data_IF_070659672502
#
_entry.id   IF_070659672502
#
_cell.length_a   1.000
_cell.length_b   1.000
_cell.length_c   1.000
_cell.angle_alpha   90.00
_cell.angle_beta   90.00
_cell.angle_gamma   90.00
#
_symmetry.space_group_name_H-M   'P 1'
#
loop_
_entity.id
_entity.type
_entity.pdbx_description
1 polymer ?
#
# COMPACT_ATOMS: atom_id res chain seq x y z
N UNK A 1 39.62 34.92 44.79
CA UNK A 1 40.35 33.64 43.53
C UNK A 1 39.28 33.80 42.00
N UNK A 2 40.37 33.16 41.05
CA UNK A 2 39.48 33.87 39.69
C UNK A 2 39.41 32.90 38.47
N UNK A 3 38.50 32.40 38.68
CA UNK A 3 37.70 30.98 37.80
C UNK A 3 37.72 30.69 36.62
N UNK A 4 38.40 30.26 35.41
CA UNK A 4 38.16 30.21 33.95
C UNK A 4 37.31 29.05 33.60
N UNK A 5 36.01 29.26 33.12
CA UNK A 5 35.29 28.50 32.95
C UNK A 5 35.07 28.00 31.08
N UNK A 6 35.94 27.14 30.89
CA UNK A 6 36.36 27.07 29.53
C UNK A 6 35.54 25.66 28.89
N UNK A 7 34.72 26.29 27.69
CA UNK A 7 34.11 24.98 26.64
C UNK A 7 35.41 25.26 26.02
N UNK A 8 35.50 24.06 25.71
CA UNK A 8 36.74 23.72 24.50
C UNK A 8 35.88 22.47 23.03
N UNK A 9 36.56 23.04 22.10
CA UNK A 9 36.20 22.83 21.01
C UNK A 9 37.03 22.25 19.83
N UNK A 10 37.53 21.37 19.80
CA UNK A 10 38.83 20.57 19.06
C UNK A 10 38.31 20.79 17.90
N UNK A 11 37.23 20.20 17.21
CA UNK A 11 37.12 20.27 15.96
C UNK A 11 36.33 21.60 15.20
N UNK A 12 36.65 22.74 16.13
CA UNK A 12 35.93 23.75 15.60
C UNK A 12 34.25 23.75 14.52
N UNK A 13 33.52 23.03 15.43
CA UNK A 13 32.02 23.19 15.01
C UNK A 13 31.61 24.40 15.19
N UNK A 14 31.94 24.86 16.99
CA UNK A 14 31.05 26.60 16.79
C UNK A 14 31.85 27.29 15.64
N UNK A 15 32.78 27.35 15.22
CA UNK A 15 33.53 28.40 14.54
C UNK A 15 32.74 28.30 13.10
N UNK A 16 32.70 26.56 12.89
CA UNK A 16 32.07 26.44 11.34
C UNK A 16 30.75 26.90 10.94
N UNK A 17 29.91 26.89 12.14
CA UNK A 17 28.52 27.25 12.02
C UNK A 17 28.53 28.55 12.05
N UNK A 18 29.30 29.24 12.86
CA UNK A 18 28.66 30.38 13.20
C UNK A 18 29.16 31.27 12.73
N UNK A 19 30.42 31.37 12.03
CA UNK A 19 31.46 31.95 11.31
C UNK A 19 32.22 33.09 12.53
N UNK A 20 32.18 32.63 13.62
CA UNK A 20 32.46 33.51 14.33
C UNK A 20 34.28 33.15 15.33
N UNK A 21 35.34 33.94 15.14
CA UNK A 21 36.41 33.96 15.73
C UNK A 21 36.58 33.37 16.95
N UNK A 22 37.35 32.47 17.36
CA UNK A 22 37.76 32.34 18.81
C UNK A 22 39.10 32.56 19.49
N UNK A 23 39.26 32.82 20.82
CA UNK A 23 38.13 32.83 22.09
C UNK A 23 37.09 34.09 22.26
N UNK A 24 36.03 32.93 22.62
CA UNK A 24 35.18 34.26 22.94
C UNK A 24 34.45 34.35 24.17
N UNK A 25 35.39 35.36 24.89
CA UNK A 25 35.36 35.26 26.59
C UNK A 25 34.42 36.29 26.82
N UNK A 26 33.35 35.78 28.62
CA UNK A 26 32.92 37.13 28.80
C UNK A 26 31.38 36.47 29.12
N UNK A 27 30.44 36.49 29.93
CA UNK A 27 29.06 35.92 30.26
C UNK A 27 28.42 36.53 28.92
N UNK A 28 27.97 38.04 28.18
CA UNK A 28 27.17 38.35 27.28
C UNK A 28 27.67 37.31 25.84
N UNK A 29 28.53 37.68 25.52
CA UNK A 29 29.36 36.87 24.21
C UNK A 29 28.91 35.23 24.55
N UNK A 30 29.54 34.45 25.62
CA UNK A 30 28.96 32.93 25.26
C UNK A 30 27.52 33.10 25.66
N UNK A 31 27.03 33.97 26.25
CA UNK A 31 25.13 33.59 26.33
C UNK A 31 24.56 34.39 24.60
N UNK A 32 25.01 35.34 24.02
CA UNK A 32 24.64 34.93 22.45
C UNK A 32 25.13 33.93 21.92
N UNK A 33 26.09 33.62 22.10
CA UNK A 33 27.10 32.51 21.02
C UNK A 33 26.04 30.83 21.21
N UNK A 34 25.61 30.69 22.31
CA UNK A 34 24.31 30.14 22.63
C UNK A 34 23.01 29.75 21.73
N UNK A 35 22.85 31.25 21.54
CA UNK A 35 21.26 31.11 20.47
C UNK A 35 22.14 31.24 19.20
N UNK A 36 23.53 31.41 18.63
CA UNK A 36 23.82 31.79 17.40
C UNK A 36 24.11 29.59 17.26
N UNK A 37 24.69 29.20 17.55
CA UNK A 37 24.91 27.88 17.81
C UNK A 37 23.53 26.90 17.52
N UNK A 38 22.79 27.53 18.74
CA UNK A 38 21.60 26.96 18.57
C UNK A 38 20.52 27.16 17.34
N UNK A 39 20.90 28.06 17.17
CA UNK A 39 19.88 28.15 15.67
C UNK A 39 20.69 27.64 14.36
N UNK A 40 21.90 27.44 14.60
CA UNK A 40 22.39 26.98 13.27
C UNK A 40 22.20 25.26 13.72
N UNK A 41 22.14 25.21 14.79
CA UNK A 41 22.27 23.45 14.62
C UNK A 41 21.66 22.97 16.03
N UNK A 42 20.38 22.90 16.52
CA UNK A 42 19.24 22.40 17.35
C UNK A 42 19.46 20.91 18.02
N UNK A 43 20.30 20.03 17.42
CA UNK A 43 20.60 18.99 17.69
C UNK A 43 21.75 18.63 18.40
N UNK A 44 22.89 19.36 18.07
CA UNK A 44 24.22 19.52 18.41
C UNK A 44 24.48 19.51 20.12
N UNK A 45 24.97 19.02 20.35
CA UNK A 45 25.63 18.69 21.96
C UNK A 45 26.38 20.21 22.57
N UNK A 46 26.91 20.94 21.90
CA UNK A 46 27.61 21.81 21.91
C UNK A 46 27.06 22.93 22.84
N UNK A 47 25.72 23.05 21.80
CA UNK A 47 24.59 23.74 22.58
C UNK A 47 24.52 23.48 24.35
N UNK A 48 24.77 22.46 24.82
CA UNK A 48 24.46 22.33 25.97
C UNK A 48 25.94 22.35 26.78
N UNK A 49 27.16 22.08 25.86
CA UNK A 49 28.22 22.45 26.77
C UNK A 49 28.19 23.91 26.83
N UNK A 50 27.84 24.80 26.21
CA UNK A 50 27.64 25.97 26.35
C UNK A 50 27.11 26.71 27.14
N UNK A 51 26.05 26.15 27.83
CA UNK A 51 24.85 26.70 28.58
C UNK A 51 25.46 25.87 30.25
N UNK A 52 25.92 24.46 30.19
CA UNK A 52 26.28 24.18 31.28
C UNK A 52 28.07 24.83 31.77
N UNK A 53 28.64 25.75 30.16
CA UNK A 53 29.37 26.56 31.29
C UNK A 53 29.40 27.78 31.71
N UNK A 54 28.38 28.17 30.77
CA UNK A 54 27.26 29.05 32.03
C UNK A 54 26.79 29.24 33.15
N UNK A 55 26.42 28.13 33.39
CA UNK A 55 25.58 27.54 34.74
C UNK A 55 26.41 27.63 35.48
N UNK A 56 27.61 26.78 35.25
CA UNK A 56 29.03 26.39 36.42
C UNK A 56 29.38 28.07 36.99
N UNK A 57 30.13 28.82 35.82
CA UNK A 57 30.20 30.23 36.11
C UNK A 57 29.23 31.34 36.79
N UNK A 58 28.07 31.09 36.85
CA UNK A 58 26.98 31.82 38.01
C UNK A 58 27.14 31.14 39.35
N UNK A 59 27.02 29.68 39.12
CA UNK A 59 26.82 29.03 40.49
C UNK A 59 28.59 29.46 41.03
N UNK A 60 29.63 29.38 40.55
CA UNK A 60 30.42 30.25 41.61
C UNK A 60 30.80 31.55 41.89
N UNK A 61 29.97 31.90 40.87
CA UNK A 61 29.59 33.70 41.00
C UNK A 61 28.31 33.47 42.25
N UNK A 62 27.35 33.24 42.13
CA UNK A 62 26.39 32.83 44.17
C UNK A 62 27.28 32.23 44.76
N UNK A 63 28.40 31.87 44.74
CA UNK A 63 29.17 31.41 45.93
C UNK A 63 30.46 32.75 45.81
N UNK A 64 30.25 33.35 45.67
CA UNK A 64 31.21 35.21 45.53
C UNK A 64 32.20 34.69 44.86
N UNK A 65 32.96 33.35 44.21
CA UNK A 65 34.35 33.56 43.64
C UNK A 65 33.87 34.06 41.80
N UNK A 66 35.01 35.03 41.78
CA UNK A 66 35.05 35.75 40.32
C UNK A 66 35.29 34.46 39.07
N UNK A 67 34.32 34.51 38.33
CA UNK A 67 34.05 33.36 37.09
C UNK A 67 34.19 33.80 36.17
N UNK A 68 35.24 33.79 35.30
CA UNK A 68 34.99 34.14 33.35
C UNK A 68 35.17 32.90 32.79
N UNK A 69 34.24 33.41 31.78
CA UNK A 69 33.15 31.88 30.94
C UNK A 69 34.07 32.12 29.70
N UNK A 70 35.05 31.42 29.06
CA UNK A 70 35.53 31.38 27.76
C UNK A 70 34.90 30.08 26.83
N UNK A 71 35.10 29.88 25.40
CA UNK A 71 35.35 29.23 24.57
C UNK A 71 36.17 29.17 23.78
N UNK A 72 37.15 27.63 23.55
CA UNK A 72 38.17 28.34 22.62
C UNK A 72 38.29 26.81 21.52
N UNK A 73 38.56 27.48 20.74
CA UNK A 73 38.27 26.04 19.45
C UNK A 73 39.68 26.14 18.42
N UNK A 74 39.48 24.77 17.60
CA UNK A 74 40.62 24.13 17.52
C UNK A 74 40.06 24.92 15.52
N UNK A 75 41.21 26.18 15.40
CA UNK A 75 40.94 26.82 13.74
C UNK A 75 42.25 26.51 13.16
N UNK A 76 42.05 24.96 12.75
CA UNK A 76 43.21 24.53 11.45
C UNK A 76 42.68 22.98 11.10
N UNK A 77 42.72 23.10 9.78
CA UNK A 77 42.62 21.56 8.95
C UNK A 77 43.39 20.34 9.12
N UNK A 78 44.56 20.72 10.02
CA UNK A 78 45.50 20.05 10.70
C UNK A 78 45.40 19.57 12.30
N UNK A 79 45.15 18.34 12.58
CA UNK A 79 45.07 18.24 13.87
C UNK A 79 46.39 18.74 15.29
N UNK A 80 47.45 18.94 14.79
CA UNK A 80 48.35 19.40 15.45
C UNK A 80 48.29 21.11 15.39
N UNK A 81 47.73 21.54 14.23
CA UNK A 81 47.28 23.04 14.23
C UNK A 81 46.17 23.30 14.56
N UNK A 82 45.02 22.50 14.99
CA UNK A 82 44.07 22.81 15.81
C UNK A 82 44.21 22.67 17.60
N UNK A 83 45.51 21.90 18.13
CA UNK A 83 45.72 21.96 19.36
C UNK A 83 46.84 22.98 19.62
N UNK A 84 47.82 23.52 18.75
CA UNK A 84 48.40 24.76 18.69
C UNK A 84 47.74 25.86 18.81
N UNK A 85 46.35 26.03 18.03
CA UNK A 85 45.06 27.22 18.00
C UNK A 85 44.46 27.49 19.59
N UNK A 86 44.54 25.97 19.91
CA UNK A 86 43.35 26.31 21.33
C UNK A 86 44.67 26.73 22.65
N UNK A 87 46.24 26.37 22.49
CA UNK A 87 46.83 26.45 22.74
C UNK A 87 46.91 28.09 23.23
N UNK A 88 47.18 28.85 21.83
CA UNK A 88 47.84 30.25 21.85
C UNK A 88 46.28 31.21 22.16
N UNK A 89 44.94 30.84 22.22
CA UNK A 89 43.82 30.77 22.53
C UNK A 89 43.69 31.23 24.07
N UNK A 90 44.43 29.98 24.86
CA UNK A 90 44.27 30.01 26.46
C UNK A 90 45.92 30.76 26.63
N UNK A 91 46.64 30.91 26.15
CA UNK A 91 47.73 32.29 25.75
C UNK A 91 47.41 33.25 26.42
N UNK A 92 46.07 33.53 25.26
CA UNK A 92 45.74 35.15 25.31
C UNK A 92 44.47 35.06 26.47
N UNK A 93 43.97 34.38 26.84
CA UNK A 93 42.70 34.30 27.84
C UNK A 93 43.65 34.37 29.20
N UNK A 94 44.79 33.66 29.61
CA UNK A 94 45.41 34.01 30.80
C UNK A 94 45.88 35.26 31.00
N UNK A 95 46.73 35.56 29.48
CA UNK A 95 47.15 36.99 29.79
C UNK A 95 46.41 37.84 30.17
N UNK A 96 45.19 37.64 29.93
CA UNK A 96 44.17 38.97 29.78
C UNK A 96 43.57 38.80 31.20
N UNK A 97 42.65 37.32 31.78
CA UNK A 97 42.00 37.54 32.63
C UNK A 97 42.95 36.81 34.07
N UNK A 98 43.77 36.48 34.22
CA UNK A 98 45.00 35.66 35.65
C UNK A 98 44.02 35.12 36.31
N UNK A 99 43.56 33.99 35.45
CA UNK A 99 42.99 32.58 36.25
C UNK A 99 43.75 32.37 37.35
N UNK A 100 43.33 32.14 38.77
CA UNK A 100 44.13 30.82 39.72
C UNK A 100 43.98 29.27 39.22
N UNK A 101 42.60 29.42 38.85
CA UNK A 101 42.39 27.97 38.33
C UNK A 101 41.36 27.94 37.21
N UNK A 102 40.68 26.67 36.71
CA UNK A 102 39.58 26.50 35.68
C UNK A 102 39.03 25.18 35.80
N UNK A 103 37.99 25.45 35.03
CA UNK A 103 36.85 24.41 35.05
C UNK A 103 36.74 24.32 33.94
N UNK A 104 37.69 22.79 32.89
CA UNK A 104 37.23 22.49 31.99
C UNK A 104 35.75 22.12 31.46
N UNK A 105 34.84 22.62 30.59
CA UNK A 105 33.46 21.92 30.30
C UNK A 105 33.89 21.56 28.62
N UNK A 106 33.38 19.73 28.19
CA UNK A 106 33.60 19.20 27.14
C UNK A 106 32.45 18.61 27.17
N UNK A 107 32.02 18.51 25.62
CA UNK A 107 30.73 17.51 25.53
C UNK A 107 31.26 16.25 24.28
N UNK A 108 32.48 15.42 24.14
CA UNK A 108 32.81 15.04 23.35
C UNK A 108 34.46 13.96 23.77
N UNK A 109 34.61 13.39 23.76
CA UNK A 109 35.57 12.21 23.68
C UNK A 109 36.87 12.98 23.13
N UNK A 110 36.42 13.91 21.40
CA UNK A 110 37.67 14.17 21.03
C UNK A 110 38.60 15.74 21.73
N UNK A 111 37.24 16.55 22.07
CA UNK A 111 37.59 17.51 23.36
C UNK A 111 38.38 17.09 24.77
N UNK A 112 38.08 16.39 24.91
CA UNK A 112 38.91 15.76 26.54
C UNK A 112 39.94 15.65 26.28
N UNK A 113 40.45 15.75 25.17
CA UNK A 113 42.39 15.44 24.34
C UNK A 113 42.27 16.59 24.35
N UNK A 114 42.11 18.25 24.91
CA UNK A 114 42.49 19.41 24.83
C UNK A 114 42.84 19.41 26.52
N UNK A 115 42.22 18.97 27.39
CA UNK A 115 42.65 18.91 29.27
C UNK A 115 44.06 19.26 28.76
N UNK A 116 44.97 17.97 28.31
CA UNK A 116 46.51 18.37 28.80
C UNK A 116 46.90 19.56 28.40
N UNK A 117 46.27 20.28 27.72
CA UNK A 117 46.73 21.58 26.54
C UNK A 117 46.44 22.94 27.65
N UNK A 118 45.08 22.36 28.49
CA UNK A 118 44.35 23.48 29.83
C UNK A 118 45.73 23.15 31.21
N UNK A 119 45.81 22.34 31.20
CA UNK A 119 46.22 21.69 32.69
C UNK A 119 47.74 22.28 32.53
N UNK A 120 48.35 22.94 31.00
CA UNK A 120 49.88 23.15 30.80
C UNK A 120 49.46 24.71 31.02
N UNK A 121 48.55 25.51 30.75
CA UNK A 121 48.43 26.56 31.59
C UNK A 121 47.79 27.80 32.47
N UNK A 122 46.99 26.20 33.51
CA UNK A 122 46.02 27.18 34.30
C UNK A 122 45.51 25.96 34.96
N UNK A 123 45.81 25.88 36.21
CA UNK A 123 45.57 24.72 37.13
C UNK A 123 44.12 24.37 36.89
N UNK A 124 43.96 23.30 36.77
CA UNK A 124 42.24 22.22 36.38
C UNK A 124 41.81 22.07 37.79
N UNK A 125 41.17 22.51 38.55
CA UNK A 125 40.17 21.77 39.41
C UNK A 125 39.42 20.80 38.97
N UNK A 126 38.09 21.03 37.82
CA UNK A 126 37.36 19.78 37.68
C UNK A 126 37.68 19.81 36.29
N UNK A 127 36.94 18.53 35.51
CA UNK A 127 36.50 18.85 34.33
C UNK A 127 34.80 18.07 33.99
N UNK A 128 33.78 19.17 33.65
CA UNK A 128 32.86 18.86 33.80
C UNK A 128 32.59 18.50 32.01
N UNK A 129 31.60 16.90 32.26
CA UNK A 129 31.64 15.96 31.35
C UNK A 129 30.10 16.61 30.66
N UNK A 130 29.42 17.30 29.55
CA UNK A 130 28.51 17.55 28.92
C UNK A 130 27.86 16.20 28.39
N UNK A 131 27.12 15.49 28.84
CA UNK A 131 26.41 14.38 27.89
C UNK A 131 24.93 14.44 28.05
N UNK A 132 24.54 14.92 26.23
CA UNK A 132 23.28 15.05 26.31
C UNK A 132 22.24 13.39 26.11
N UNK A 133 21.42 12.71 26.72
CA UNK A 133 20.49 12.32 26.69
C UNK A 133 19.87 12.17 25.71
N UNK A 134 19.98 11.58 24.51
CA UNK A 134 19.35 10.89 23.38
C UNK A 134 18.66 9.93 23.27
N UNK A 135 17.10 9.54 23.77
CA UNK A 135 16.41 9.03 23.81
C UNK A 135 16.93 7.70 22.56
N UNK A 136 17.35 6.39 22.39
CA UNK A 136 17.28 5.39 21.68
C UNK A 136 17.01 4.21 22.64
N UNK A 137 15.10 4.02 22.39
CA UNK A 137 14.93 2.96 23.47
C UNK A 137 14.80 1.54 22.85
N UNK A 138 15.52 0.62 23.09
CA UNK A 138 15.32 -0.69 23.17
C UNK A 138 14.31 -1.20 24.01
N UNK A 139 14.10 -0.48 25.30
CA UNK A 139 12.52 -0.49 25.84
C UNK A 139 11.52 -0.32 24.83
N UNK A 140 11.43 0.52 24.05
CA UNK A 140 10.23 0.83 23.03
C UNK A 140 9.81 -1.01 22.62
N UNK A 141 11.45 -0.89 21.71
CA UNK A 141 11.08 -2.67 20.74
C UNK A 141 10.90 -3.75 21.44
N UNK A 142 11.11 -3.32 23.01
CA UNK A 142 10.60 -4.96 23.48
C UNK A 142 8.81 -4.62 23.96
N UNK A 143 8.31 -3.28 24.27
CA UNK A 143 7.12 -3.57 24.44
C UNK A 143 6.45 -3.29 23.12
N UNK A 144 6.74 -3.04 21.99
CA UNK A 144 5.91 -3.55 20.78
C UNK A 144 5.99 -4.33 20.24
N UNK A 145 7.22 -5.40 20.82
CA UNK A 145 6.89 -6.90 20.73
C UNK A 145 5.92 -7.54 21.62
N UNK A 146 5.75 -7.32 22.24
CA UNK A 146 4.88 -7.57 23.70
C UNK A 146 3.67 -6.86 23.39
N UNK A 147 3.12 -5.69 22.56
CA UNK A 147 2.17 -5.66 22.16
C UNK A 147 1.58 -6.30 21.16
N UNK A 148 2.35 -5.91 19.72
CA UNK A 148 2.13 -7.05 19.12
C UNK A 148 1.41 -8.55 19.28
N UNK A 149 2.43 -9.13 20.31
CA UNK A 149 1.81 -10.66 20.93
C UNK A 149 0.85 -10.71 21.58
N UNK A 150 0.25 -9.24 21.92
CA UNK A 150 -1.12 -9.73 23.26
C UNK A 150 -2.02 -8.69 21.85
N UNK A 151 -1.92 -8.75 20.80
CA UNK A 151 -3.01 -8.40 20.07
C UNK A 151 -3.47 -9.78 19.21
N UNK A 152 -4.58 -9.96 19.49
CA UNK A 152 -5.48 -11.43 18.74
C UNK A 152 -4.81 -11.87 17.37
N UNK A 153 -5.75 -10.37 17.23
CA UNK A 153 -5.68 -9.97 15.25
C UNK A 153 -4.41 -9.88 14.88
N UNK A 154 -3.19 -9.49 15.08
CA UNK A 154 -1.86 -9.32 14.96
C UNK A 154 -1.27 -10.96 14.80
N UNK A 155 -1.67 -11.53 15.96
CA UNK A 155 -1.00 -12.69 16.17
C UNK A 155 -1.55 -13.80 15.07
N UNK A 156 -2.83 -13.83 14.96
CA UNK A 156 -3.59 -14.58 14.27
C UNK A 156 -3.36 -14.11 12.66
N UNK A 157 -2.80 -13.07 11.99
CA UNK A 157 -2.96 -13.05 11.00
C UNK A 157 -1.24 -12.91 10.51
N UNK A 158 -0.35 -12.67 11.37
CA UNK A 158 0.95 -12.90 10.97
C UNK A 158 1.57 -14.55 11.80
N UNK A 159 1.59 -14.25 13.24
CA UNK A 159 2.21 -16.08 14.00
C UNK A 159 1.94 -17.23 13.38
N UNK A 160 0.82 -17.46 13.20
CA UNK A 160 -0.40 -18.83 12.65
C UNK A 160 0.07 -19.01 11.56
N UNK A 161 -0.03 -18.20 10.27
CA UNK A 161 1.05 -19.06 9.08
C UNK A 161 2.27 -19.03 9.15
N UNK A 162 2.92 -18.27 9.38
CA UNK A 162 4.03 -18.07 9.91
C UNK A 162 4.56 -19.86 10.47
N UNK A 163 3.61 -20.07 11.86
CA UNK A 163 4.19 -21.07 13.13
C UNK A 163 3.33 -22.28 11.98
N UNK A 164 2.57 -22.42 11.33
CA UNK A 164 2.26 -23.29 10.48
C UNK A 164 3.03 -23.67 9.30
N UNK A 165 3.72 -22.88 8.55
CA UNK A 165 4.65 -22.96 7.48
C UNK A 165 5.88 -23.70 8.40
N UNK A 166 6.19 -22.94 9.29
CA UNK A 166 7.45 -23.80 10.20
C UNK A 166 7.08 -25.41 10.67
N UNK A 167 6.24 -25.45 10.81
CA UNK A 167 5.22 -27.14 11.23
C UNK A 167 5.13 -28.03 10.37
N UNK A 168 4.80 -27.49 9.17
CA UNK A 168 3.95 -28.84 7.95
C UNK A 168 5.70 -28.52 6.91
N UNK A 169 6.36 -27.80 6.85
CA UNK A 169 7.60 -27.09 6.04
C UNK A 169 8.62 -28.32 6.11
N UNK A 170 8.68 -29.08 7.45
CA UNK A 170 10.02 -29.89 7.50
C UNK A 170 9.16 -31.95 6.78
N UNK A 171 7.61 -31.62 7.20
CA UNK A 171 6.71 -32.83 7.02
C UNK A 171 6.78 -32.69 5.53
N UNK A 172 6.38 -31.54 5.20
CA UNK A 172 6.22 -32.31 3.32
C UNK A 172 7.40 -32.10 2.70
N UNK A 173 8.44 -31.75 2.92
CA UNK A 173 9.85 -31.71 2.63
C UNK A 173 10.29 -33.22 2.83
N UNK A 174 10.18 -33.96 4.00
CA UNK A 174 10.42 -35.24 3.92
C UNK A 174 9.93 -35.85 2.67
N UNK A 175 8.35 -35.69 3.14
CA UNK A 175 7.40 -36.64 2.39
C UNK A 175 7.05 -36.25 0.61
N UNK A 176 7.23 -35.20 0.18
CA UNK A 176 7.13 -34.79 -0.94
C UNK A 176 8.12 -34.14 -1.84
N UNK A 177 9.34 -34.19 -0.86
CA UNK A 177 10.76 -33.16 -1.31
C UNK A 177 10.66 -31.34 -1.13
N UNK A 178 11.78 -31.16 -0.61
CA UNK A 178 11.60 -29.37 -0.81
C UNK A 178 10.88 -28.51 -1.75
N UNK A 179 10.69 -29.09 -3.13
CA UNK A 179 10.32 -27.77 -3.82
C UNK A 179 8.83 -27.96 -3.92
N UNK A 180 8.15 -29.56 -3.65
CA UNK A 180 6.65 -29.43 -3.12
C UNK A 180 6.72 -28.42 -2.04
N UNK A 181 6.68 -28.41 -0.91
CA UNK A 181 6.70 -27.90 0.44
C UNK A 181 7.37 -26.28 0.16
N UNK A 182 7.93 -26.13 -0.12
CA UNK A 182 8.19 -24.58 -1.02
C UNK A 182 6.96 -24.05 -1.54
N UNK A 183 7.20 -24.84 -2.58
CA UNK A 183 5.50 -24.30 -3.78
C UNK A 183 4.15 -24.35 -2.71
N UNK A 184 4.24 -25.34 -2.47
CA UNK A 184 2.62 -25.73 -1.40
C UNK A 184 2.78 -24.53 -0.46
N UNK A 185 3.47 -24.07 0.32
CA UNK A 185 3.61 -23.65 1.49
C UNK A 185 3.35 -21.72 1.32
N UNK A 186 4.19 -21.81 -0.17
CA UNK A 186 4.04 -20.22 -0.88
C UNK A 186 2.60 -19.81 -1.40
N UNK A 187 2.18 -21.18 -1.72
CA UNK A 187 0.52 -20.90 -2.59
C UNK A 187 -0.02 -20.69 -1.29
N UNK A 188 -0.58 -21.86 -0.38
CA UNK A 188 -1.33 -21.52 0.73
C UNK A 188 -1.17 -19.95 1.43
N UNK A 189 0.37 -19.35 2.09
CA UNK A 189 0.35 -18.64 2.03
C UNK A 189 -0.36 -17.30 0.84
N UNK A 190 0.08 -17.28 -0.22
CA UNK A 190 -0.60 -16.31 -0.91
C UNK A 190 -1.82 -15.90 -1.07
N UNK A 191 -2.71 -17.49 -1.28
CA UNK A 191 -4.37 -17.70 -1.07
C UNK A 191 -4.92 -16.99 0.11
N UNK A 192 -3.95 -16.88 1.72
CA UNK A 192 -4.36 -16.78 2.78
C UNK A 192 -3.89 -14.92 3.00
N UNK A 193 -3.22 -14.98 2.28
CA UNK A 193 -2.84 -12.95 2.55
C UNK A 193 -3.90 -12.46 1.30
N UNK A 194 -4.31 -12.80 0.34
CA UNK A 194 -5.01 -12.79 -1.27
C UNK A 194 -6.56 -12.64 -0.06
N UNK A 195 -6.89 -13.32 1.13
CA UNK A 195 -8.40 -13.97 1.18
C UNK A 195 -8.73 -12.39 2.49
N UNK A 196 -6.86 -12.00 3.21
CA UNK A 196 -7.14 -11.10 4.10
C UNK A 196 -7.39 -9.61 3.60
N UNK A 197 -6.23 -9.28 2.39
CA UNK A 197 -6.40 -8.10 1.49
C UNK A 197 -7.08 -7.97 1.00
N UNK A 198 -8.51 -8.36 0.76
CA UNK A 198 -9.45 -8.32 -0.22
C UNK A 198 -10.89 -7.80 0.98
N UNK A 199 -10.11 -8.22 2.53
CA UNK A 199 -11.31 -8.10 3.01
C UNK A 199 -12.37 -9.24 3.06
N UNK A 200 -12.11 -10.36 2.50
CA UNK A 200 -13.20 -11.47 1.88
C UNK A 200 -14.30 -12.00 3.78
N UNK A 201 -13.63 -11.67 4.85
CA UNK A 201 -14.48 -11.65 6.01
C UNK A 201 -15.76 -10.72 5.86
N UNK A 202 -15.29 -10.04 5.75
CA UNK A 202 -16.06 -8.58 5.77
C UNK A 202 -17.31 -8.33 4.77
N UNK A 203 -16.96 -8.80 3.82
CA UNK A 203 -17.62 -9.12 2.33
C UNK A 203 -18.62 -10.23 2.57
N UNK A 204 -17.94 -11.15 3.05
CA UNK A 204 -19.44 -12.95 3.04
C UNK A 204 -19.90 -12.01 4.53
N UNK A 205 -20.08 -11.37 5.03
CA UNK A 205 -20.38 -11.07 6.60
C UNK A 205 -21.84 -10.05 5.60
N UNK A 206 -21.23 -9.34 5.10
CA UNK A 206 -22.43 -8.22 4.48
C UNK A 206 -23.19 -8.68 3.73
N UNK A 207 -23.08 -10.16 2.94
CA UNK A 207 -23.61 -10.93 1.82
C UNK A 207 -24.73 -11.46 2.40
N UNK A 208 -24.41 -12.30 3.41
CA UNK A 208 -25.28 -13.12 4.65
C UNK A 208 -26.04 -12.28 4.89
N UNK A 209 -25.69 -11.29 5.70
CA UNK A 209 -27.07 -10.26 6.18
C UNK A 209 -28.15 -9.92 5.18
N UNK A 210 -27.16 -9.34 3.82
CA UNK A 210 -28.17 -8.93 2.44
C UNK A 210 -29.36 -10.07 2.18
N UNK A 211 -28.98 -11.10 1.95
CA UNK A 211 -29.39 -12.52 2.19
C UNK A 211 -30.49 -12.48 2.92
N UNK A 212 -29.83 -12.32 4.17
CA UNK A 212 -31.30 -12.30 5.28
C UNK A 212 -32.16 -11.67 5.06
N UNK A 213 -32.01 -10.12 4.79
CA UNK A 213 -32.88 -9.40 5.12
C UNK A 213 -33.65 -9.19 3.60
N UNK A 214 -32.63 -9.69 2.34
CA UNK A 214 -33.60 -10.17 1.05
C UNK A 214 -34.57 -11.25 1.49
N UNK A 215 -34.30 -12.24 2.04
CA UNK A 215 -35.51 -13.64 2.22
C UNK A 215 -36.66 -13.27 3.07
N UNK A 216 -36.58 -12.32 4.15
CA UNK A 216 -37.57 -11.68 4.76
C UNK A 216 -38.27 -10.47 4.06
N UNK A 217 -37.62 -10.18 2.78
CA UNK A 217 -38.47 -9.15 1.94
C UNK A 217 -39.66 -10.39 0.96
N UNK A 218 -39.23 -11.05 0.81
CA UNK A 218 -39.59 -11.78 -0.11
C UNK A 218 -39.46 -11.89 -1.64
N UNK A 219 -38.49 -11.10 -1.70
CA UNK A 219 -38.17 -11.18 -3.17
C UNK A 219 -37.82 -12.51 -4.23
N UNK A 220 -38.57 -11.80 -5.27
CA UNK A 220 -38.24 -13.39 -6.25
C UNK A 220 -36.86 -13.60 -6.62
N UNK A 221 -35.96 -12.54 -7.21
CA UNK A 221 -34.21 -12.45 -7.34
C UNK A 221 -33.56 -13.34 -6.68
N UNK A 222 -34.20 -13.88 -5.76
CA UNK A 222 -33.28 -14.70 -4.77
C UNK A 222 -33.17 -16.22 -5.20
N UNK A 223 -34.42 -16.68 -5.42
CA UNK A 223 -34.34 -17.94 -6.52
C UNK A 223 -33.53 -17.86 -7.86
N UNK A 224 -33.88 -17.23 -8.13
CA UNK A 224 -33.02 -17.22 -9.40
C UNK A 224 -31.73 -16.51 -9.32
N UNK A 225 -31.55 -16.00 -8.61
CA UNK A 225 -29.65 -16.06 -8.01
C UNK A 225 -29.07 -17.18 -7.86
N UNK A 226 -29.36 -17.82 -7.25
CA UNK A 226 -29.23 -19.48 -6.45
C UNK A 226 -29.43 -20.28 -8.22
N UNK A 227 -30.74 -20.06 -8.74
CA UNK A 227 -30.42 -21.07 -9.94
C UNK A 227 -29.47 -20.59 -10.85
N UNK A 228 -29.26 -19.05 -11.09
CA UNK A 228 -27.73 -18.36 -11.69
C UNK A 228 -26.86 -18.55 -11.17
N UNK A 229 -26.57 -18.96 -9.74
CA UNK A 229 -25.28 -19.45 -9.12
C UNK A 229 -24.69 -21.06 -9.74
N UNK A 230 -26.41 -21.57 -9.21
CA UNK A 230 -26.13 -23.00 -9.84
C UNK A 230 -25.91 -23.69 -11.44
N UNK A 231 -26.38 -22.41 -12.16
CA UNK A 231 -26.15 -22.42 -13.66
C UNK A 231 -24.74 -22.37 -14.19
N UNK A 232 -23.92 -21.49 -12.94
CA UNK A 232 -22.64 -20.80 -13.65
C UNK A 232 -21.90 -21.64 -13.22
N UNK A 233 -21.85 -22.53 -11.86
CA UNK A 233 -21.30 -23.68 -11.86
C UNK A 233 -21.30 -24.94 -12.71
N UNK A 234 -22.50 -25.08 -13.18
CA UNK A 234 -22.61 -25.68 -14.42
C UNK A 234 -21.70 -25.62 -15.14
N UNK A 235 -21.74 -24.45 -15.95
CA UNK A 235 -21.22 -23.56 -17.44
C UNK A 235 -19.76 -23.62 -17.10
N UNK A 236 -19.21 -23.42 -16.27
CA UNK A 236 -17.89 -23.30 -15.54
C UNK A 236 -17.28 -25.05 -15.63
N UNK A 237 -18.03 -26.14 -14.57
CA UNK A 237 -17.50 -27.14 -14.86
C UNK A 237 -17.75 -27.66 -16.16
N UNK A 238 -18.84 -27.49 -17.29
CA UNK A 238 -18.81 -28.27 -18.20
C UNK A 238 -18.11 -27.57 -19.38
N UNK A 239 -17.96 -26.26 -19.27
CA UNK A 239 -16.32 -26.19 -19.83
C UNK A 239 -14.98 -26.53 -19.88
N UNK A 240 -14.50 -26.69 -18.61
CA UNK A 240 -13.40 -27.16 -18.40
C UNK A 240 -13.34 -28.72 -18.46
N UNK A 241 -14.78 -29.24 -18.66
CA UNK A 241 -14.65 -30.48 -19.37
C UNK A 241 -14.64 -31.11 -20.95
N UNK A 242 -14.94 -29.60 -21.73
CA UNK A 242 -14.57 -29.13 -22.58
C UNK A 242 -13.33 -29.22 -22.98
N UNK A 243 -12.41 -28.47 -22.48
CA UNK A 243 -10.91 -28.42 -22.29
C UNK A 243 -10.22 -29.67 -21.94
N UNK A 244 -10.81 -30.01 -20.70
CA UNK A 244 -10.09 -31.46 -20.84
C UNK A 244 -10.06 -32.52 -21.66
N UNK A 245 -11.30 -32.62 -23.03
CA UNK A 245 -11.20 -33.44 -23.82
C UNK A 245 -10.82 -33.06 -25.04
N UNK A 246 -9.82 -32.06 -24.72
CA UNK A 246 -8.34 -31.68 -25.93
C UNK A 246 -7.64 -32.16 -25.28
N UNK A 247 -6.72 -33.00 -26.31
CA UNK A 247 -5.45 -33.22 -26.05
C UNK A 247 -4.17 -32.41 -25.77
N UNK A 248 -3.15 -32.40 -24.92
CA UNK A 248 -1.92 -31.64 -24.41
C UNK A 248 -1.87 -30.21 -25.47
N UNK A 249 -1.68 -30.61 -27.03
CA UNK A 249 -0.88 -30.08 -28.15
C UNK A 249 -1.56 -28.75 -28.65
N UNK A 250 -2.68 -28.33 -27.98
CA UNK A 250 -3.27 -27.08 -28.72
C UNK A 250 -3.15 -25.68 -28.32
N UNK A 251 -1.72 -25.67 -27.71
CA UNK A 251 -1.61 -24.11 -27.04
C UNK A 251 -2.69 -23.69 -26.03
N UNK A 252 -2.44 -22.63 -25.82
CA UNK A 252 -3.89 -21.61 -25.08
C UNK A 252 -5.20 -20.99 -25.67
N UNK A 253 -4.95 -21.07 -27.14
CA UNK A 253 -6.18 -20.08 -27.38
C UNK A 253 -7.52 -20.86 -27.95
N UNK A 254 -6.50 -22.66 -28.37
CA UNK A 254 -7.75 -23.20 -28.60
C UNK A 254 -8.89 -24.06 -27.41
N UNK A 255 -7.69 -24.45 -25.96
CA UNK A 255 -8.85 -24.58 -24.92
C UNK A 255 -9.43 -23.29 -24.27
N UNK A 256 -9.24 -22.34 -24.41
CA UNK A 256 -9.89 -20.79 -24.13
C UNK A 256 -11.25 -20.79 -24.79
N UNK A 257 -11.00 -21.46 -26.04
CA UNK A 257 -12.06 -21.09 -27.45
C UNK A 257 -13.21 -22.23 -26.89
N UNK A 258 -12.95 -23.24 -26.83
CA UNK A 258 -13.42 -24.54 -26.25
C UNK A 258 -14.29 -23.93 -24.59
N UNK A 259 -13.41 -23.84 -24.05
CA UNK A 259 -13.82 -23.31 -22.48
C UNK A 259 -15.39 -22.50 -22.58
N UNK A 260 -14.91 -21.12 -23.75
CA UNK A 260 -15.56 -20.54 -23.71
C UNK A 260 -17.62 -20.50 -24.19
N UNK A 261 -17.07 -21.67 -25.66
CA UNK A 261 -17.59 -22.06 -26.43
C UNK A 261 -18.86 -22.88 -25.51
N UNK A 262 -18.47 -23.95 -24.26
CA UNK A 262 -19.33 -24.76 -24.19
C UNK A 262 -19.69 -24.29 -22.51
N UNK A 263 -19.14 -23.43 -21.93
CA UNK A 263 -19.57 -22.44 -21.07
C UNK A 263 -20.23 -21.25 -20.94
N UNK A 264 -20.49 -20.79 -21.92
CA UNK A 264 -21.17 -19.72 -22.49
C UNK A 264 -22.62 -19.44 -22.41
N UNK A 265 -23.17 -20.83 -22.91
CA UNK A 265 -24.78 -20.73 -22.94
C UNK A 265 -25.39 -21.36 -21.67
N UNK A 266 -24.43 -22.19 -21.03
CA UNK A 266 -25.04 -21.47 -19.20
C UNK A 266 -24.76 -20.70 -18.46
N UNK A 267 -23.72 -19.90 -18.84
CA UNK A 267 -23.60 -18.54 -17.98
C UNK A 267 -24.02 -17.54 -18.60
N UNK A 268 -25.04 -17.60 -19.51
CA UNK A 268 -26.13 -16.47 -20.54
C UNK A 268 -27.15 -16.94 -19.74
N UNK A 269 -27.75 -18.52 -19.59
CA UNK A 269 -28.72 -18.64 -18.87
C UNK A 269 -28.87 -18.41 -17.41
N UNK A 270 -27.54 -18.54 -17.06
CA UNK A 270 -27.12 -17.75 -15.60
C UNK A 270 -27.49 -16.07 -15.66
N UNK A 271 -26.95 -15.80 -16.24
CA UNK A 271 -27.10 -14.40 -16.14
C UNK A 271 -28.59 -13.14 -16.44
N UNK A 272 -29.25 -14.88 -17.35
CA UNK A 272 -30.68 -14.29 -17.69
C UNK A 272 -31.38 -14.49 -16.73
N UNK A 273 -31.24 -15.45 -16.07
CA UNK A 273 -32.39 -16.12 -14.49
C UNK A 273 -31.83 -15.19 -13.99
N UNK A 274 -31.01 -14.76 -13.35
CA UNK A 274 -30.42 -12.78 -12.99
C UNK A 274 -31.20 -12.08 -12.43
N UNK A 275 -30.93 -11.37 -14.10
CA UNK A 275 -31.81 -9.95 -14.53
C UNK A 275 -33.36 -10.44 -14.57
N UNK A 276 -33.42 -11.62 -15.29
CA UNK A 276 -34.95 -11.45 -15.12
C UNK A 276 -35.68 -11.82 -13.83
N UNK A 277 -34.95 -12.84 -12.45
CA UNK A 277 -35.74 -12.23 -11.10
C UNK A 277 -35.39 -10.38 -10.78
N UNK A 278 -34.37 -9.97 -11.13
CA UNK A 278 -34.26 -9.06 -10.51
C UNK A 278 -35.42 -7.44 -11.46
N UNK A 279 -35.56 -8.33 -12.81
CA UNK A 279 -36.89 -7.30 -13.19
C UNK A 279 -38.02 -7.81 -12.95
N UNK A 280 -38.41 -8.59 -12.22
CA UNK A 280 -40.00 -9.37 -11.29
C UNK A 280 -40.02 -8.72 -10.11
N UNK A 281 -38.69 -8.54 -9.21
CA UNK A 281 -38.23 -7.37 -8.08
C UNK A 281 -39.19 -6.14 -8.41
N UNK A 282 -38.39 -5.27 -9.24
CA UNK A 282 -38.76 -4.10 -9.42
C UNK A 282 -40.39 -3.75 -10.16
N UNK A 283 -40.76 -4.76 -11.09
CA UNK A 283 -42.14 -4.50 -11.67
C UNK A 283 -43.05 -4.83 -10.25
N UNK A 284 -42.84 -5.23 -9.16
CA UNK A 284 -43.49 -5.96 -8.38
C UNK A 284 -43.61 -4.71 -7.63
N UNK A 285 -42.22 -4.33 -6.72
CA UNK A 285 -42.15 -2.76 -5.88
C UNK A 285 -41.81 -1.71 -6.25
N UNK A 286 -41.68 -1.03 -7.55
CA UNK A 286 -42.09 0.05 -8.34
C UNK A 286 -42.86 0.29 -9.33
N UNK A 287 -43.77 1.90 -8.66
CA UNK A 287 -44.91 1.68 -9.87
C UNK A 287 -44.52 1.94 -11.25
N UNK A 288 -43.21 2.32 -11.62
CA UNK A 288 -43.06 1.65 -13.04
C UNK A 288 -41.76 1.79 -13.34
N UNK A 289 -41.12 0.85 -14.30
CA UNK A 289 -39.92 0.04 -14.55
C UNK A 289 -39.34 1.12 -15.70
N UNK A 290 -38.06 1.17 -14.87
CA UNK A 290 -36.81 2.25 -16.24
C UNK A 290 -36.79 1.32 -16.72
N UNK A 291 -36.48 1.82 -18.03
CA UNK A 291 -36.15 1.14 -19.77
C UNK A 291 -34.64 0.41 -19.47
N UNK A 292 -33.95 0.96 -19.01
CA UNK A 292 -32.48 0.64 -18.90
C UNK A 292 -32.29 -1.02 -17.73
N UNK A 293 -33.55 -1.27 -17.10
CA UNK A 293 -33.73 -2.60 -16.62
C UNK A 293 -34.34 -3.51 -17.38
N UNK A 294 -35.37 -2.96 -18.49
CA UNK A 294 -36.04 -3.74 -18.93
C UNK A 294 -34.83 -4.54 -20.18
N UNK A 295 -33.73 -3.89 -20.98
CA UNK A 295 -33.35 -4.18 -21.89
C UNK A 295 -31.80 -5.10 -21.17
N UNK A 296 -31.57 -5.51 -19.55
CA UNK A 296 -30.67 -6.26 -19.59
C UNK A 296 -31.08 -7.68 -19.84
N UNK A 297 -32.05 -8.62 -19.66
CA UNK A 297 -32.04 -9.86 -20.17
C UNK A 297 -31.78 -10.28 -21.69
N UNK A 298 -32.01 -8.89 -22.69
CA UNK A 298 -31.96 -9.23 -24.25
C UNK A 298 -30.41 -8.42 -24.22
N UNK A 299 -29.61 -7.85 -23.47
CA UNK A 299 -27.91 -7.73 -23.46
C UNK A 299 -27.54 -9.07 -23.33
N UNK A 300 -27.71 -9.70 -21.95
CA UNK A 300 -27.34 -10.98 -21.77
C UNK A 300 -27.10 -11.96 -22.78
N UNK A 301 -28.20 -12.18 -23.39
CA UNK A 301 -28.63 -13.26 -24.27
C UNK A 301 -27.82 -12.88 -25.64
N UNK A 302 -27.65 -11.44 -26.04
CA UNK A 302 -27.15 -11.12 -27.56
C UNK A 302 -25.55 -10.93 -26.98
N UNK A 303 -25.20 -10.49 -25.92
CA UNK A 303 -23.70 -11.22 -25.53
C UNK A 303 -23.45 -12.58 -25.80
N UNK A 304 -24.19 -13.35 -25.09
CA UNK A 304 -24.29 -15.01 -25.03
C UNK A 304 -23.78 -15.21 -26.39
N UNK A 305 -24.52 -14.79 -27.20
CA UNK A 305 -24.62 -15.09 -28.74
C UNK A 305 -23.36 -14.87 -29.28
N UNK A 306 -23.04 -13.67 -29.10
CA UNK A 306 -21.71 -13.26 -29.73
C UNK A 306 -20.69 -13.80 -29.58
N UNK A 307 -20.70 -14.49 -28.19
CA UNK A 307 -19.67 -14.73 -27.73
C UNK A 307 -19.00 -15.96 -28.49
N UNK A 308 -20.44 -16.98 -28.11
CA UNK A 308 -20.40 -18.34 -28.70
C UNK A 308 -20.21 -18.00 -29.88
N UNK A 309 -20.55 -17.29 -30.93
CA UNK A 309 -20.47 -17.13 -32.38
C UNK A 309 -18.97 -17.57 -32.61
N UNK A 310 -18.20 -16.24 -32.25
CA UNK A 310 -16.89 -16.05 -32.44
C UNK A 310 -15.91 -17.22 -31.48
N UNK A 311 -16.15 -17.95 -30.44
CA UNK A 311 -15.77 -18.87 -30.14
C UNK A 311 -16.10 -20.38 -31.11
N UNK A 312 -17.09 -20.35 -31.81
CA UNK A 312 -17.38 -21.32 -32.91
C UNK A 312 -16.85 -21.43 -33.78
N UNK A 313 -16.28 -20.00 -34.42
CA UNK A 313 -15.27 -19.67 -35.62
C UNK A 313 -14.04 -20.46 -35.71
N UNK A 314 -13.41 -19.62 -34.27
CA UNK A 314 -12.00 -20.02 -34.59
C UNK A 314 -12.17 -21.81 -33.86
N UNK A 315 -13.06 -22.52 -33.14
CA UNK A 315 -13.35 -23.94 -33.30
C UNK A 315 -13.48 -24.69 -34.46
N UNK A 316 -14.00 -24.31 -35.23
CA UNK A 316 -14.51 -24.85 -36.66
C UNK A 316 -13.36 -24.46 -37.61
N UNK A 317 -12.55 -23.40 -37.24
CA UNK A 317 -11.39 -23.07 -38.33
C UNK A 317 -9.87 -23.62 -37.65
N UNK A 318 -10.15 -24.69 -36.25
CA UNK A 318 -9.25 -25.80 -36.05
C UNK A 318 -9.33 -26.68 -36.09
N UNK A 319 -10.60 -27.14 -37.10
CA UNK A 319 -11.18 -28.63 -37.16
C UNK A 319 -11.53 -29.28 -36.01
N UNK A 320 -12.05 -28.79 -35.00
CA UNK A 320 -12.61 -29.30 -33.67
C UNK A 320 -13.94 -28.86 -33.56
N UNK A 321 -14.63 -28.58 -33.89
CA UNK A 321 -16.03 -28.62 -34.64
C UNK A 321 -16.39 -28.66 -36.15
N UNK A 322 -17.12 -29.92 -36.19
CA UNK A 322 -17.76 -29.82 -38.28
C UNK A 322 -18.44 -28.41 -37.90
N UNK A 323 -18.78 -28.37 -39.68
CA UNK A 323 -19.37 -27.04 -40.58
C UNK A 323 -20.56 -27.59 -40.00
N UNK A 324 -21.59 -26.38 -40.02
CA UNK A 324 -22.91 -26.35 -39.83
C UNK A 324 -23.77 -26.90 -40.76
N UNK A 325 -24.38 -27.70 -40.34
CA UNK A 325 -25.26 -28.24 -41.38
C UNK A 325 -26.82 -27.75 -41.16
N UNK A 326 -27.40 -27.35 -42.14
CA UNK A 326 -29.08 -27.04 -41.54
C UNK A 326 -29.30 -28.41 -42.57
N UNK A 327 -30.50 -28.58 -41.82
CA UNK A 327 -31.24 -30.04 -42.33
C UNK A 327 -32.05 -29.71 -42.96
N UNK A 328 -32.59 -30.66 -44.38
CA UNK A 328 -33.67 -30.66 -45.29
C UNK A 328 -34.80 -29.55 -44.57
N UNK A 329 -35.50 -29.15 -44.71
CA UNK A 329 -36.93 -28.46 -43.99
C UNK A 329 -38.21 -28.82 -45.21
N UNK A 330 -38.70 -29.41 -44.73
CA UNK A 330 -40.28 -29.46 -45.26
C UNK A 330 -41.73 -28.77 -44.78
N UNK A 331 -41.76 -27.98 -45.07
CA UNK A 331 -43.13 -27.20 -44.60
C UNK A 331 -43.76 -26.88 -45.93
N UNK A 332 -45.03 -28.01 -45.73
CA UNK A 332 -46.35 -28.08 -47.05
C UNK A 332 -45.60 -27.77 -48.25
N UNK A 333 -46.21 -26.78 -48.87
CA UNK A 333 -45.20 -26.56 -50.22
C UNK A 333 -44.08 -26.10 -50.92
N UNK A 334 -43.38 -25.74 -49.28
CA UNK A 334 -41.89 -25.28 -49.44
C UNK A 334 -40.86 -25.89 -49.22
N UNK A 335 -39.96 -26.72 -50.14
CA UNK A 335 -38.54 -27.85 -49.71
C UNK A 335 -37.37 -27.16 -49.63
N UNK A 336 -36.78 -27.18 -48.26
CA UNK A 336 -35.66 -26.22 -48.50
C UNK A 336 -34.34 -27.84 -48.43
N UNK A 337 -33.71 -27.71 -49.75
CA UNK A 337 -32.62 -28.59 -49.52
C UNK A 337 -31.41 -28.49 -48.08
N UNK A 338 -31.00 -29.51 -47.99
CA UNK A 338 -29.76 -29.17 -46.78
C UNK A 338 -28.45 -28.34 -47.27
N UNK A 339 -27.90 -27.75 -46.47
CA UNK A 339 -26.82 -26.62 -47.31
C UNK A 339 -26.26 -26.34 -45.81
N UNK A 340 -24.57 -26.45 -46.36
CA UNK A 340 -23.49 -26.51 -45.13
C UNK A 340 -23.53 -24.96 -44.79
N UNK A 341 -23.34 -24.21 -43.95
CA UNK A 341 -23.03 -22.55 -43.04
C UNK A 341 -21.60 -22.96 -43.08
N UNK A 342 -20.91 -22.36 -44.03
CA UNK A 342 -19.20 -21.83 -43.57
C UNK A 342 -18.93 -21.42 -42.33
N UNK A 343 -17.63 -21.47 -41.79
CA UNK A 343 -17.76 -21.05 -40.39
C UNK A 343 -17.50 -19.05 -40.34
N UNK A 344 -17.66 -18.49 -41.16
CA UNK A 344 -17.85 -17.04 -41.46
C UNK A 344 -19.49 -16.85 -41.80
N UNK A 345 -20.47 -17.47 -42.66
CA UNK A 345 -21.39 -17.28 -42.41
C UNK A 345 -22.45 -17.93 -41.16
N UNK A 346 -21.93 -18.94 -40.18
CA UNK A 346 -22.38 -19.37 -38.98
C UNK A 346 -21.81 -18.03 -38.04
N UNK A 347 -20.71 -17.44 -37.99
CA UNK A 347 -20.38 -16.38 -36.92
C UNK A 347 -21.33 -15.25 -37.56
N UNK A 348 -21.52 -15.12 -38.72
CA UNK A 348 -22.88 -13.68 -39.20
C UNK A 348 -23.80 -14.30 -38.39
N UNK A 349 -24.32 -15.40 -38.40
CA UNK A 349 -25.51 -15.69 -38.05
C UNK A 349 -26.02 -15.49 -36.69
N UNK A 350 -25.20 -15.80 -35.71
CA UNK A 350 -24.82 -15.42 -34.27
C UNK A 350 -24.80 -14.03 -33.98
N UNK A 351 -23.90 -13.32 -35.16
CA UNK A 351 -23.69 -11.49 -34.46
C UNK A 351 -24.80 -10.76 -35.15
N UNK A 352 -25.58 -11.67 -36.05
CA UNK A 352 -26.81 -11.08 -36.67
C UNK A 352 -28.03 -11.50 -35.70
N UNK A 353 -28.08 -12.44 -35.23
CA UNK A 353 -29.28 -12.71 -34.01
C UNK A 353 -28.36 -12.29 -32.97
N UNK A 354 -27.63 -11.94 -32.21
CA UNK A 354 -27.10 -11.22 -31.51
C UNK A 354 -27.53 -9.05 -31.24
N UNK A 355 -27.73 -9.02 -32.58
CA UNK A 355 -27.79 -7.47 -32.88
C UNK A 355 -29.54 -7.72 -32.63
N UNK A 356 -30.11 -8.34 -33.49
CA UNK A 356 -31.73 -8.48 -33.78
C UNK A 356 -32.35 -8.62 -32.07
N UNK A 357 -31.56 -9.56 -31.05
CA UNK A 357 -31.83 -9.65 -30.19
C UNK A 357 -31.90 -8.13 -29.09
N UNK A 358 -30.80 -7.44 -29.01
CA UNK A 358 -30.63 -6.67 -28.82
C UNK A 358 -31.54 -4.84 -28.94
N UNK A 359 -31.70 -5.40 -30.38
CA UNK A 359 -32.77 -4.55 -30.94
C UNK A 359 -34.07 -4.79 -30.44
N UNK A 360 -34.54 -5.76 -30.47
CA UNK A 360 -35.73 -6.40 -29.82
C UNK A 360 -36.19 -5.54 -28.46
N UNK A 361 -34.76 -5.91 -27.75
CA UNK A 361 -34.62 -5.75 -26.22
C UNK A 361 -34.85 -3.89 -26.23
N UNK A 362 -34.61 -3.07 -27.22
CA UNK A 362 -34.38 -1.91 -26.75
C UNK A 362 -35.77 -1.74 -27.36
N UNK A 363 -36.43 -2.31 -27.98
CA UNK A 363 -37.74 -1.79 -29.21
C UNK A 363 -38.75 -1.93 -27.61
N UNK A 364 -38.48 -3.14 -26.86
CA UNK A 364 -39.57 -3.50 -25.87
C UNK A 364 -39.13 -2.74 -24.70
N UNK A 365 -38.08 -2.20 -24.03
CA UNK A 365 -37.82 -1.24 -23.40
C UNK A 365 -38.43 -0.02 -23.60
N UNK A 366 -38.74 0.60 -24.84
CA UNK A 366 -38.70 2.21 -25.15
C UNK A 366 -40.68 1.67 -25.46
N UNK A 367 -40.96 0.82 -25.55
CA UNK A 367 -42.48 0.93 -25.57
C UNK A 367 -43.05 0.60 -24.31
N UNK A 368 -42.42 0.32 -22.87
CA UNK A 368 -42.78 -0.32 -21.53
C UNK A 368 -42.58 0.78 -20.52
N UNK A 369 -41.37 1.53 -21.00
CA UNK A 369 -40.72 2.27 -20.43
C UNK A 369 -41.16 3.46 -20.73
N UNK A 370 -42.31 4.01 -19.30
CA UNK A 370 -42.96 5.50 -19.12
C UNK A 370 -42.47 6.52 -19.59
N UNK A 371 -43.16 7.18 -21.35
CA UNK A 371 -42.70 8.24 -21.73
C UNK A 371 -42.28 9.71 -20.67
N UNK A 372 -41.15 9.81 -20.79
CA UNK A 372 -40.95 11.13 -20.92
C UNK A 372 -39.65 11.55 -21.61
N UNK A 373 -39.56 11.84 -22.74
CA UNK A 373 -38.55 12.71 -23.51
C UNK A 373 -39.04 13.92 -23.52
N UNK A 374 -38.70 14.95 -22.62
CA UNK A 374 -39.59 16.32 -22.64
C UNK A 374 -38.05 16.38 -23.87
N UNK A 375 -38.83 17.31 -24.81
CA UNK A 375 -38.17 18.24 -25.44
C UNK A 375 -37.73 19.32 -25.17
N UNK A 376 -36.36 19.75 -25.17
CA UNK A 376 -36.13 21.15 -24.58
C UNK A 376 -36.15 22.00 -25.53
N UNK A 377 -37.23 22.51 -25.17
CA UNK A 377 -37.45 23.64 -26.12
C UNK A 377 -36.34 25.04 -25.81
N UNK A 378 -35.60 25.12 -26.67
CA UNK A 378 -34.59 26.22 -26.86
C UNK A 378 -35.35 27.72 -26.35
N UNK A 379 -34.98 28.18 -25.26
CA UNK A 379 -35.06 29.80 -25.61
C UNK A 379 -34.71 30.84 -26.88
N UNK A 380 -35.54 31.07 -27.77
CA UNK A 380 -35.17 32.09 -28.44
C UNK A 380 -34.53 33.28 -27.89
N UNK A 381 -33.13 33.77 -27.71
CA UNK A 381 -33.16 35.44 -28.32
C UNK A 381 -33.91 36.26 -27.09
N UNK A 382 -33.55 36.91 -26.38
CA UNK A 382 -33.35 38.53 -25.77
C UNK A 382 -33.26 39.39 -26.62
N UNK A 383 -33.51 40.41 -26.31
CA UNK A 383 -34.09 41.52 -27.17
C UNK A 383 -32.35 42.18 -27.96
#
# INVERSE_FOLDING_TARGET
MTTLVVCVDRTDDIGRKTGLSTPVSGWEAVHSLVTDVGLADPEDSSVNCLLEALRVARDLRDENEEAVVAVVSGGSDNVVGADRSVARQLDDLVAEHDPDSAVVVIDSAQDERLVPIVESRVRVDSVDRVVVRQARDIESTYYLLKQFLADEELRQTVLVPIGLALLVSPVLAYFAGPAVAVSAITAVIGVFLLYKGLGIDEYLTGLAVRVRESLYSGRVSIVTYVVAAGLSLVGVFVGALGVSSLGGENGVIIPAMQFAYDSVPWLAMAALAASTGRLLDVAIQEDSVRSSYLNIPFGVVAVGLVVRGFSSYFLERAGILPAFEVPALRLGVVSVTPFSLSAGQRLATFVVAGVLVSLIGVRIASHLGGTSIDEEEVPRGGP
#
